data_IF_221893067570
#
_entry.id   IF_221893067570
#
_cell.length_a   1.000
_cell.length_b   1.000
_cell.length_c   1.000
_cell.angle_alpha   90.00
_cell.angle_beta   90.00
_cell.angle_gamma   90.00
#
_symmetry.space_group_name_H-M   'P 1'
#
loop_
_entity.id
_entity.type
_entity.pdbx_description
1 polymer ?
#
# COMPACT_ATOMS: atom_id res chain seq x y z
N UNK A 1 41.75 -46.78 41.59
CA UNK A 1 41.27 -47.08 40.54
C UNK A 1 40.54 -48.15 39.40
N UNK A 2 39.40 -48.06 40.60
CA UNK A 2 38.48 -48.94 39.56
C UNK A 2 37.06 -48.35 39.92
N UNK A 3 37.13 -46.67 40.56
CA UNK A 3 35.74 -45.84 40.34
C UNK A 3 35.73 -44.77 38.95
N UNK A 4 36.97 -44.67 38.45
CA UNK A 4 37.35 -43.47 37.55
C UNK A 4 36.39 -44.45 36.21
N UNK A 5 37.10 -45.74 35.78
CA UNK A 5 36.76 -46.92 34.75
C UNK A 5 34.56 -46.49 34.28
N UNK A 6 34.06 -46.11 35.54
CA UNK A 6 33.05 -46.68 35.40
C UNK A 6 32.12 -45.33 35.16
N UNK A 7 32.84 -44.01 35.85
CA UNK A 7 32.93 -43.06 35.33
C UNK A 7 32.91 -42.31 33.72
N UNK A 8 33.92 -43.10 33.26
CA UNK A 8 34.73 -42.45 32.10
C UNK A 8 33.52 -43.10 30.91
N UNK A 9 32.51 -44.86 31.65
CA UNK A 9 31.60 -45.39 30.18
C UNK A 9 30.63 -44.78 30.47
N UNK A 10 29.89 -44.05 31.41
CA UNK A 10 28.75 -43.22 31.22
C UNK A 10 28.97 -41.75 30.39
N UNK A 11 29.93 -41.20 30.68
CA UNK A 11 30.36 -40.48 29.63
C UNK A 11 30.13 -40.62 28.21
N UNK A 12 30.80 -41.39 28.03
CA UNK A 12 31.04 -42.03 26.76
C UNK A 12 29.78 -42.61 26.24
N UNK A 13 28.16 -42.81 26.69
CA UNK A 13 27.55 -43.40 26.04
C UNK A 13 26.10 -41.76 26.28
N UNK A 14 26.09 -41.09 27.13
CA UNK A 14 25.25 -39.91 27.05
C UNK A 14 26.29 -38.59 26.43
N UNK A 15 27.02 -39.14 25.42
CA UNK A 15 27.53 -38.05 24.61
C UNK A 15 27.23 -38.82 23.16
N UNK A 16 26.75 -39.81 22.70
CA UNK A 16 26.11 -40.38 22.06
C UNK A 16 24.48 -40.17 21.15
N UNK A 17 24.06 -39.38 22.40
CA UNK A 17 22.58 -39.23 22.14
C UNK A 17 22.28 -37.84 21.21
N UNK A 18 23.02 -37.10 20.68
CA UNK A 18 22.95 -35.69 20.76
C UNK A 18 23.13 -35.54 18.83
N UNK A 19 23.66 -36.74 18.38
CA UNK A 19 23.34 -36.48 16.66
C UNK A 19 22.63 -37.06 16.09
N UNK A 20 21.23 -35.40 15.99
CA UNK A 20 20.02 -35.70 15.60
C UNK A 20 20.43 -34.47 14.21
N UNK A 21 20.92 -35.08 13.29
CA UNK A 21 20.66 -34.54 12.61
C UNK A 21 19.32 -33.72 12.45
N UNK A 22 18.82 -33.28 12.48
CA UNK A 22 17.17 -32.52 11.66
C UNK A 22 17.64 -32.74 9.95
N UNK A 23 16.48 -33.25 9.97
CA UNK A 23 16.48 -33.87 7.96
C UNK A 23 15.95 -32.01 7.56
N UNK A 24 16.63 -31.71 6.90
CA UNK A 24 16.56 -30.36 6.36
C UNK A 24 14.80 -30.53 5.80
N UNK A 25 13.36 -30.32 6.08
CA UNK A 25 11.81 -30.88 5.17
C UNK A 25 12.22 -30.18 3.80
N UNK A 26 12.78 -31.18 3.19
CA UNK A 26 12.60 -30.62 1.71
C UNK A 26 11.23 -30.00 0.99
N UNK A 27 10.46 -28.74 0.95
CA UNK A 27 9.53 -28.46 0.75
C UNK A 27 9.75 -28.82 -0.79
N UNK A 28 8.84 -29.44 -1.56
CA UNK A 28 8.78 -29.89 -2.82
C UNK A 28 8.15 -28.32 -3.56
N UNK A 29 9.38 -27.56 -4.27
CA UNK A 29 8.87 -26.38 -4.71
C UNK A 29 9.19 -26.66 -5.89
N UNK A 30 8.91 -27.21 -7.04
CA UNK A 30 8.80 -26.94 -8.16
C UNK A 30 7.83 -25.81 -9.06
N UNK A 31 8.44 -24.77 -8.97
CA UNK A 31 8.15 -23.54 -9.77
C UNK A 31 7.35 -22.50 -8.92
N UNK A 32 8.01 -21.77 -7.71
CA UNK A 32 7.51 -20.57 -7.45
C UNK A 32 7.87 -19.39 -7.98
N UNK A 33 8.52 -19.56 -9.29
CA UNK A 33 9.52 -18.57 -10.54
C UNK A 33 8.44 -17.70 -10.90
N UNK A 34 6.76 -17.73 -10.75
CA UNK A 34 5.95 -17.28 -12.10
C UNK A 34 4.85 -17.16 -11.44
N UNK A 35 4.27 -16.50 -10.10
CA UNK A 35 2.54 -16.65 -10.09
C UNK A 35 1.98 -15.15 -10.17
N UNK A 36 0.56 -15.91 -10.57
CA UNK A 36 0.00 -14.66 -11.08
C UNK A 36 -0.58 -13.92 -9.46
N UNK A 37 -0.90 -12.36 -9.30
CA UNK A 37 -0.95 -11.81 -8.04
C UNK A 37 -1.98 -10.87 -9.03
N UNK A 38 -3.04 -11.08 -7.74
CA UNK A 38 -4.33 -10.20 -8.15
C UNK A 38 -4.94 -9.45 -6.83
N UNK A 39 -5.13 -8.19 -7.00
CA UNK A 39 -5.69 -7.44 -6.16
C UNK A 39 -7.32 -6.58 -6.66
N UNK A 40 -8.23 -6.70 -5.52
CA UNK A 40 -9.31 -6.64 -5.91
C UNK A 40 -10.31 -6.02 -5.11
N UNK A 41 -10.87 -4.92 -4.49
CA UNK A 41 -11.67 -5.00 -3.74
C UNK A 41 -12.83 -3.99 -4.52
N UNK A 42 -14.08 -4.16 -4.62
CA UNK A 42 -15.78 -4.05 -4.70
C UNK A 42 -16.14 -3.36 -3.68
N UNK A 43 -16.11 -1.96 -4.00
CA UNK A 43 -16.83 -1.58 -2.29
C UNK A 43 -17.96 -0.40 -2.59
N UNK A 44 -18.95 -0.52 -2.13
CA UNK A 44 -20.00 0.41 -1.80
C UNK A 44 -19.18 1.90 -2.03
N UNK A 45 -18.70 2.44 -1.86
CA UNK A 45 -17.89 3.45 -1.65
C UNK A 45 -17.93 4.30 -3.46
N UNK A 46 -18.39 5.55 -3.79
CA UNK A 46 -18.99 6.72 -4.92
C UNK A 46 -17.21 6.68 -5.38
N UNK A 47 -16.18 5.72 -5.52
CA UNK A 47 -14.94 5.94 -6.08
C UNK A 47 -14.82 5.11 -6.80
N UNK A 48 -13.15 5.01 -7.90
CA UNK A 48 -13.00 4.61 -8.87
C UNK A 48 -12.70 3.19 -8.37
N UNK A 49 -13.42 2.09 -8.48
CA UNK A 49 -13.24 0.63 -8.37
C UNK A 49 -12.13 0.35 -9.58
N UNK A 50 -10.85 -0.69 -9.19
CA UNK A 50 -9.55 -0.92 -9.87
C UNK A 50 -9.38 -2.88 -8.86
N UNK A 51 -8.62 -3.24 -10.66
CA UNK A 51 -8.24 -4.76 -10.66
C UNK A 51 -7.19 -4.45 -11.22
N UNK A 52 -6.07 -5.01 -10.38
CA UNK A 52 -4.52 -5.07 -10.41
C UNK A 52 -4.35 -6.12 -10.86
N UNK A 53 -3.47 -6.59 -11.67
CA UNK A 53 -2.85 -8.00 -12.45
C UNK A 53 -2.04 -7.95 -12.45
N UNK A 54 -0.86 -8.53 -11.55
CA UNK A 54 0.27 -8.53 -12.34
C UNK A 54 0.94 -10.31 -12.02
N UNK A 55 2.47 -10.56 -12.01
CA UNK A 55 3.41 -11.42 -11.97
C UNK A 55 4.41 -11.63 -11.23
N UNK A 56 3.94 -12.31 -10.26
CA UNK A 56 5.64 -12.31 -9.50
C UNK A 56 6.67 -13.08 -10.33
N UNK A 57 7.95 -12.43 -9.99
CA UNK A 57 8.68 -13.27 -10.96
C UNK A 57 9.83 -12.69 -10.25
N UNK A 58 10.94 -13.97 -10.07
CA UNK A 58 12.29 -14.11 -9.50
C UNK A 58 13.20 -13.55 -10.50
N UNK A 59 13.94 -12.42 -10.53
CA UNK A 59 14.66 -12.02 -11.41
C UNK A 59 15.95 -13.25 -11.58
N UNK A 60 16.15 -14.13 -12.58
CA UNK A 60 17.47 -14.66 -12.69
C UNK A 60 19.01 -14.52 -11.87
N UNK A 61 19.51 -13.50 -11.93
CA UNK A 61 20.15 -13.10 -12.09
C UNK A 61 20.83 -12.44 -10.81
N UNK A 62 20.12 -11.71 -9.70
CA UNK A 62 20.25 -11.43 -8.88
C UNK A 62 19.38 -11.97 -7.90
N UNK A 63 18.13 -12.87 -8.16
CA UNK A 63 17.12 -13.63 -6.96
C UNK A 63 16.32 -12.87 -6.87
N UNK A 64 16.41 -12.08 -6.67
CA UNK A 64 15.38 -10.71 -6.38
C UNK A 64 13.53 -11.08 -6.79
N UNK A 65 12.73 -10.96 -6.37
CA UNK A 65 11.66 -11.34 -5.89
C UNK A 65 10.88 -9.25 -7.22
N UNK A 66 10.56 -9.52 -8.42
CA UNK A 66 9.62 -8.70 -8.73
C UNK A 66 8.37 -8.93 -9.32
N UNK A 67 7.79 -7.56 -9.46
CA UNK A 67 6.30 -7.47 -9.99
C UNK A 67 5.92 -7.24 -11.51
N UNK A 68 5.53 -8.39 -12.09
CA UNK A 68 5.65 -7.78 -13.83
C UNK A 68 3.90 -7.53 -14.42
N UNK A 69 3.45 -5.99 -14.31
CA UNK A 69 2.43 -5.75 -14.62
C UNK A 69 1.83 -6.57 -15.95
N UNK A 70 0.35 -7.20 -15.49
CA UNK A 70 0.02 -7.87 -16.84
C UNK A 70 -0.99 -6.55 -17.59
N UNK A 71 -0.44 -6.13 -19.14
CA UNK A 71 -1.60 -5.24 -19.36
C UNK A 71 -2.53 -6.07 -20.36
N UNK A 72 -3.27 -5.20 -21.31
CA UNK A 72 -4.55 -6.01 -22.28
C UNK A 72 -4.66 -7.35 -22.00
N UNK A 73 -5.22 -7.43 -20.76
CA UNK A 73 -6.42 -8.28 -20.46
C UNK A 73 -7.77 -8.02 -20.81
N UNK A 74 -8.32 -9.16 -20.54
CA UNK A 74 -9.87 -8.57 -20.85
C UNK A 74 -10.68 -8.80 -19.24
N UNK A 75 -10.88 -7.79 -18.70
CA UNK A 75 -11.12 -7.83 -17.30
C UNK A 75 -12.80 -7.41 -16.94
N UNK A 76 -13.36 -8.03 -16.42
CA UNK A 76 -14.94 -8.35 -15.74
C UNK A 76 -15.48 -8.41 -14.71
N UNK A 77 -16.72 -7.85 -14.07
CA UNK A 77 -16.76 -8.64 -13.18
C UNK A 77 -18.16 -8.47 -13.14
N UNK A 78 -18.64 -9.73 -12.41
CA UNK A 78 -20.23 -10.32 -12.79
C UNK A 78 -20.83 -9.84 -11.52
N UNK A 79 -21.98 -9.33 -11.40
CA UNK A 79 -23.29 -9.02 -10.59
C UNK A 79 -24.24 -10.25 -10.45
N UNK A 80 -24.57 -10.46 -9.74
CA UNK A 80 -25.31 -11.74 -9.54
C UNK A 80 -25.68 -12.56 -10.98
N UNK A 81 -24.73 -13.04 -11.52
CA UNK A 81 -24.14 -13.99 -12.65
C UNK A 81 -24.70 -13.65 -14.14
N UNK A 82 -25.34 -11.97 -14.09
CA UNK A 82 -26.06 -11.91 -14.87
C UNK A 82 -25.83 -10.41 -15.63
N UNK A 83 -24.78 -9.81 -15.11
CA UNK A 83 -24.43 -8.34 -15.69
C UNK A 83 -23.06 -8.55 -15.74
N UNK A 84 -22.60 -8.16 -16.60
CA UNK A 84 -20.85 -8.09 -16.86
C UNK A 84 -20.52 -6.32 -16.72
N UNK A 85 -19.75 -6.07 -15.61
CA UNK A 85 -19.49 -4.97 -15.79
C UNK A 85 -17.79 -4.89 -16.24
N UNK A 86 -17.84 -4.49 -17.22
CA UNK A 86 -15.97 -4.55 -18.07
C UNK A 86 -15.36 -3.31 -17.26
N UNK A 87 -14.22 -3.44 -17.53
CA UNK A 87 -13.12 -2.92 -16.61
C UNK A 87 -11.91 -2.37 -17.80
N UNK A 88 -11.86 -1.48 -18.19
CA UNK A 88 -10.83 -0.68 -18.99
C UNK A 88 -9.86 -0.50 -18.30
N UNK A 89 -8.30 -1.02 -18.90
CA UNK A 89 -6.72 -0.42 -18.62
C UNK A 89 -6.69 0.51 -18.72
N UNK A 90 -6.02 1.58 -17.60
CA UNK A 90 -5.62 2.67 -17.71
C UNK A 90 -4.32 3.03 -17.49
N UNK A 91 -3.60 2.26 -16.62
CA UNK A 91 -1.79 2.20 -16.57
C UNK A 91 -2.20 0.53 -16.94
N UNK A 92 -0.85 0.65 -17.34
CA UNK A 92 -0.17 -0.91 -17.49
C UNK A 92 -0.65 -1.89 -16.43
N UNK A 93 -1.63 -3.06 -16.68
CA UNK A 93 -1.96 -3.68 -15.21
C UNK A 93 -2.69 -3.43 -14.25
N UNK A 94 -3.63 -2.29 -14.74
CA UNK A 94 -4.29 -1.41 -13.89
C UNK A 94 -5.57 -1.28 -14.36
N UNK A 95 -6.69 -2.11 -14.07
CA UNK A 95 -7.65 -2.33 -14.90
C UNK A 95 -8.78 -1.40 -13.63
N UNK A 96 -10.06 -0.73 -14.53
CA UNK A 96 -10.76 0.14 -13.61
C UNK A 96 -12.54 0.53 -14.44
N UNK A 97 -12.77 0.12 -13.76
CA UNK A 97 -14.40 0.20 -13.74
C UNK A 97 -15.32 1.35 -14.47
N UNK A 98 -16.58 1.42 -14.96
CA UNK A 98 -17.07 2.92 -15.06
C UNK A 98 -16.80 3.56 -13.97
N UNK A 99 -16.95 5.04 -14.33
CA UNK A 99 -17.16 6.49 -13.15
C UNK A 99 -18.76 5.48 -12.72
N UNK A 100 -19.34 5.41 -13.28
CA UNK A 100 -20.84 4.95 -12.56
C UNK A 100 -21.40 3.68 -11.71
N UNK A 101 -19.95 2.92 -12.04
CA UNK A 101 -19.73 1.77 -11.05
C UNK A 101 -19.39 1.79 -9.82
N UNK A 102 -20.53 1.42 -8.64
CA UNK A 102 -20.15 1.31 -7.45
C UNK A 102 -21.17 -0.25 -7.08
N UNK A 103 -20.45 -1.06 -6.08
CA UNK A 103 -21.01 -2.08 -5.22
C UNK A 103 -22.37 -1.74 -4.78
N UNK A 104 -23.00 -2.63 -4.62
CA UNK A 104 -24.14 -2.42 -3.69
C UNK A 104 -24.32 -4.07 -2.80
N UNK A 105 -24.77 -3.40 -1.47
CA UNK A 105 -24.68 -4.27 -0.41
C UNK A 105 -26.09 -5.52 -0.79
N UNK A 106 -25.44 -6.63 -0.54
CA UNK A 106 -26.63 -7.90 -0.91
C UNK A 106 -26.35 -8.17 -2.17
N UNK A 107 -25.77 -8.37 -2.89
CA UNK A 107 -25.46 -8.55 -4.56
C UNK A 107 -24.03 -9.25 -4.46
N UNK A 108 -23.94 -10.24 -5.32
CA UNK A 108 -23.15 -11.50 -5.48
C UNK A 108 -22.25 -10.76 -6.42
N UNK A 109 -21.08 -10.56 -6.06
CA UNK A 109 -19.46 -10.53 -7.36
C UNK A 109 -18.99 -11.48 -7.41
N UNK A 110 -18.54 -11.80 -8.84
CA UNK A 110 -17.61 -12.69 -9.20
C UNK A 110 -16.70 -12.15 -10.53
N UNK A 111 -15.23 -11.67 -10.30
CA UNK A 111 -14.32 -11.83 -11.04
C UNK A 111 -13.89 -12.80 -12.13
N UNK A 112 -13.94 -12.38 -13.36
CA UNK A 112 -13.49 -12.83 -14.79
C UNK A 112 -12.66 -12.05 -15.26
N UNK A 113 -11.13 -12.91 -15.86
CA UNK A 113 -10.70 -12.24 -16.94
C UNK A 113 -9.90 -13.34 -17.95
N UNK A 114 -9.32 -12.66 -18.59
CA UNK A 114 -8.55 -13.55 -19.84
C UNK A 114 -7.34 -12.95 -20.21
N UNK A 115 -6.33 -13.46 -20.07
CA UNK A 115 -4.81 -13.04 -20.03
C UNK A 115 -4.55 -12.68 -21.55
N UNK A 116 -3.49 -12.11 -22.38
CA UNK A 116 -3.21 -11.68 -23.51
C UNK A 116 -2.85 -13.34 -24.12
N UNK A 117 -2.15 -14.15 -23.44
CA UNK A 117 -2.14 -15.42 -23.98
C UNK A 117 -3.33 -16.60 -23.59
N UNK A 118 -4.36 -15.80 -24.05
CA UNK A 118 -5.92 -16.45 -23.78
C UNK A 118 -6.14 -18.09 -22.66
N UNK A 119 -5.47 -17.48 -21.53
CA UNK A 119 -5.82 -18.02 -20.45
C UNK A 119 -6.93 -17.37 -19.66
N UNK A 120 -8.13 -18.02 -19.60
CA UNK A 120 -9.32 -18.08 -18.43
C UNK A 120 -8.99 -17.86 -17.22
N UNK A 121 -9.81 -16.71 -16.52
CA UNK A 121 -9.47 -17.18 -14.78
C UNK A 121 -11.10 -16.69 -14.48
N UNK A 122 -11.22 -17.12 -13.27
CA UNK A 122 -12.08 -16.92 -12.27
C UNK A 122 -12.53 -17.08 -10.89
N UNK A 123 -13.19 -15.79 -10.38
CA UNK A 123 -12.83 -15.97 -8.66
C UNK A 123 -14.01 -16.80 -8.27
N UNK A 124 -14.27 -17.43 -6.99
CA UNK A 124 -15.61 -17.59 -6.41
C UNK A 124 -16.53 -16.45 -6.53
N UNK A 125 -17.47 -16.26 -6.37
CA UNK A 125 -18.49 -15.42 -5.61
C UNK A 125 -18.17 -15.18 -4.24
N UNK A 126 -18.48 -13.71 -4.00
CA UNK A 126 -18.59 -13.06 -2.62
C UNK A 126 -19.50 -11.65 -2.61
N UNK A 127 -20.16 -12.17 -1.97
CA UNK A 127 -21.67 -11.82 -1.26
C UNK A 127 -21.44 -10.18 -0.84
N UNK A 128 -21.58 -9.07 -0.69
CA UNK A 128 -21.18 -7.82 -0.28
C UNK A 128 -22.01 -7.58 0.83
N UNK A 129 -21.79 -7.68 2.28
CA UNK A 129 -22.17 -7.67 3.41
C UNK A 129 -22.53 -6.02 3.80
N UNK A 130 -23.15 -5.74 4.57
CA UNK A 130 -23.60 -4.70 4.85
C UNK A 130 -22.22 -4.30 6.46
N UNK A 131 -21.29 -2.83 6.42
CA UNK A 131 -20.66 -2.48 7.19
C UNK A 131 -21.34 -1.90 8.41
N UNK A 132 -21.59 -1.73 9.72
CA UNK A 132 -22.07 -1.24 10.69
C UNK A 132 -21.10 0.48 10.31
N UNK A 133 -22.06 1.57 10.76
CA UNK A 133 -21.30 2.74 11.09
C UNK A 133 -20.29 2.93 11.88
N UNK A 134 -18.83 3.59 11.79
CA UNK A 134 -17.68 3.39 12.82
C UNK A 134 -18.51 4.34 13.72
N UNK A 135 -17.83 3.59 15.16
CA UNK A 135 -17.89 4.00 15.78
C UNK A 135 -16.77 5.15 16.98
N UNK A 136 -16.92 5.83 17.62
CA UNK A 136 -16.03 6.68 18.54
C UNK A 136 -14.73 6.68 17.92
N UNK A 137 -13.81 7.56 17.15
CA UNK A 137 -12.30 7.27 16.96
C UNK A 137 -11.66 8.14 18.09
N UNK A 138 -10.83 7.72 18.46
CA UNK A 138 -10.00 8.51 19.38
C UNK A 138 -8.00 8.59 18.85
N UNK A 139 -7.80 9.68 18.15
CA UNK A 139 -5.95 9.97 17.73
C UNK A 139 -5.42 9.77 19.23
N UNK A 140 -4.25 9.09 19.25
CA UNK A 140 -3.46 9.25 20.20
C UNK A 140 -1.87 9.50 19.49
N UNK A 141 -1.70 10.55 19.77
CA UNK A 141 -0.24 10.53 19.63
C UNK A 141 1.35 10.01 20.05
N UNK A 142 2.38 9.17 19.47
CA UNK A 142 2.72 8.23 20.00
C UNK A 142 4.01 8.63 18.85
N UNK A 143 5.36 8.74 19.72
CA UNK A 143 6.77 8.75 19.20
C UNK A 143 6.99 7.84 18.67
N UNK A 144 6.75 6.71 19.05
CA UNK A 144 7.67 5.32 18.92
C UNK A 144 6.18 4.05 18.06
N UNK A 145 5.68 4.64 17.42
CA UNK A 145 4.53 3.67 16.84
C UNK A 145 4.46 3.08 15.60
N UNK A 146 5.49 3.82 14.56
CA UNK A 146 6.09 2.92 13.38
C UNK A 146 6.69 2.23 13.29
N UNK A 147 7.02 0.61 12.92
CA UNK A 147 7.53 -0.37 13.06
C UNK A 147 8.86 -0.34 11.66
N UNK A 148 10.05 -0.81 12.31
CA UNK A 148 11.16 -0.57 11.48
C UNK A 148 11.20 0.04 10.13
N UNK A 149 10.49 -0.82 9.47
CA UNK A 149 10.71 -0.99 8.38
C UNK A 149 9.87 0.35 7.45
N UNK A 150 8.86 1.12 8.45
CA UNK A 150 8.13 2.16 8.05
C UNK A 150 8.83 3.57 8.53
N UNK A 151 10.19 3.39 8.87
CA UNK A 151 10.87 4.59 9.92
C UNK A 151 11.97 5.19 8.65
N UNK A 152 11.39 6.55 8.85
CA UNK A 152 12.50 7.64 7.90
C UNK A 152 13.80 7.20 8.89
N UNK A 153 14.68 7.25 7.42
CA UNK A 153 16.36 6.88 7.86
C UNK A 153 16.38 5.58 9.11
N UNK A 154 15.20 4.91 9.60
CA UNK A 154 15.16 3.74 10.15
C UNK A 154 15.20 4.32 11.69
N UNK A 155 14.89 5.50 12.06
CA UNK A 155 14.81 6.01 13.48
C UNK A 155 13.74 7.00 13.58
N UNK A 156 13.36 7.42 12.75
CA UNK A 156 12.01 8.62 12.77
C UNK A 156 10.65 7.55 12.92
N UNK A 157 9.80 7.89 14.25
CA UNK A 157 8.89 6.73 14.12
C UNK A 157 7.86 7.13 15.15
N UNK A 158 7.48 8.47 14.67
CA UNK A 158 6.52 8.88 15.20
C UNK A 158 5.05 8.82 14.54
N UNK A 159 3.69 8.34 15.08
CA UNK A 159 2.95 8.31 14.64
C UNK A 159 1.48 9.02 15.32
N UNK A 160 0.23 8.98 14.59
CA UNK A 160 -1.10 9.03 16.07
C UNK A 160 -1.63 7.53 15.49
N UNK A 161 -1.97 7.10 16.79
CA UNK A 161 -2.63 5.64 17.06
C UNK A 161 -3.69 6.29 16.80
N UNK A 162 -4.88 5.83 15.94
CA UNK A 162 -6.73 5.72 16.00
C UNK A 162 -6.91 4.43 16.48
N UNK A 163 -7.50 4.67 17.76
CA UNK A 163 -8.54 3.40 18.69
C UNK A 163 -9.92 4.01 18.31
N UNK A 164 -10.93 3.04 17.86
CA UNK A 164 -12.22 2.66 17.76
C UNK A 164 -12.65 2.16 18.94
N UNK A 165 -13.79 2.56 19.54
CA UNK A 165 -15.18 2.19 20.41
C UNK A 165 -16.20 2.02 19.50
N UNK A 166 -16.82 1.03 19.30
CA UNK A 166 -18.07 1.04 18.84
C UNK A 166 -18.33 -0.42 19.42
N UNK A 167 -20.23 -0.32 18.76
CA UNK A 167 -20.90 -1.33 19.20
C UNK A 167 -20.80 -2.24 18.18
N UNK A 168 -20.79 -3.75 18.38
CA UNK A 168 -21.12 -4.36 17.02
C UNK A 168 -22.41 -5.02 17.40
N UNK A 169 -23.23 -5.07 16.20
CA UNK A 169 -24.31 -5.84 15.91
C UNK A 169 -24.75 -7.14 16.29
N UNK A 170 -26.15 -7.15 17.10
CA UNK A 170 -26.34 -8.71 17.62
C UNK A 170 -26.20 -9.73 16.39
N UNK A 171 -26.53 -10.49 16.72
CA UNK A 171 -26.59 -11.87 16.13
C UNK A 171 -26.18 -12.01 15.00
N UNK A 172 -24.84 -11.54 14.64
CA UNK A 172 -24.44 -11.85 13.32
C UNK A 172 -22.97 -12.25 13.74
N UNK A 173 -22.44 -13.37 12.95
CA UNK A 173 -20.69 -13.10 12.97
C UNK A 173 -20.29 -11.84 11.91
N UNK A 174 -19.60 -11.65 11.93
CA UNK A 174 -18.90 -10.60 11.54
C UNK A 174 -17.59 -10.85 11.43
N UNK A 175 -17.16 -9.98 10.14
CA UNK A 175 -15.42 -10.38 10.22
C UNK A 175 -15.24 -8.68 9.54
N UNK A 176 -14.20 -7.93 10.20
CA UNK A 176 -13.79 -6.90 9.69
C UNK A 176 -12.69 -6.48 9.25
N UNK A 177 -12.50 -5.96 8.87
CA UNK A 177 -11.02 -5.26 7.99
C UNK A 177 -11.27 -3.61 8.23
N UNK A 178 -10.42 -2.79 8.92
CA UNK A 178 -9.64 -1.42 8.89
C UNK A 178 -8.47 -1.43 7.90
N UNK A 179 -8.57 0.01 6.96
CA UNK A 179 -7.54 0.70 6.37
C UNK A 179 -7.96 1.81 6.54
N UNK A 180 -6.80 3.06 6.37
CA UNK A 180 -6.96 3.97 6.26
C UNK A 180 -6.34 5.04 4.77
N UNK A 181 -6.55 6.39 4.69
CA UNK A 181 -5.97 6.92 3.63
C UNK A 181 -5.76 8.41 3.99
N UNK A 182 -4.37 9.13 3.80
CA UNK A 182 -4.53 10.21 5.06
C UNK A 182 -4.29 11.22 3.57
N UNK A 183 -4.79 12.91 4.00
CA UNK A 183 -4.02 13.66 2.86
C UNK A 183 -3.39 14.45 3.52
N UNK A 184 -2.22 15.24 3.12
CA UNK A 184 -1.29 15.94 4.09
C UNK A 184 -0.86 17.21 2.89
N UNK A 185 -1.14 18.09 3.53
CA UNK A 185 -0.71 19.33 2.50
C UNK A 185 1.02 19.14 2.08
N UNK A 186 0.93 19.36 0.58
CA UNK A 186 2.32 18.99 -0.23
C UNK A 186 3.01 20.99 -0.86
N UNK A 187 3.87 20.54 -0.40
CA UNK A 187 4.69 22.05 -0.47
C UNK A 187 5.57 21.61 -1.67
N UNK A 188 6.11 20.91 -1.95
CA UNK A 188 7.31 20.75 -3.23
C UNK A 188 6.90 19.84 -3.85
N UNK A 189 6.46 20.00 -5.46
CA UNK A 189 5.59 19.57 -6.22
C UNK A 189 6.49 18.59 -7.00
N UNK A 190 7.66 19.02 -7.61
CA UNK A 190 9.02 19.03 -8.81
C UNK A 190 10.23 18.54 -8.59
N UNK A 191 11.06 17.15 -8.66
CA UNK A 191 12.70 17.52 -8.30
C UNK A 191 13.16 17.22 -10.00
N UNK A 192 13.98 17.92 -9.95
CA UNK A 192 14.76 17.68 -11.25
C UNK A 192 15.92 17.04 -11.28
N UNK A 193 16.90 15.78 -11.83
CA UNK A 193 17.83 15.33 -11.67
C UNK A 193 18.55 16.21 -13.08
N UNK A 194 20.41 16.70 -12.85
CA UNK A 194 20.80 17.17 -13.66
C UNK A 194 19.83 18.33 -14.35
N UNK A 195 18.84 18.93 -14.14
CA UNK A 195 17.84 19.41 -14.73
C UNK A 195 17.70 20.19 -14.20
N UNK A 196 16.71 21.03 -14.86
CA UNK A 196 15.96 22.38 -14.49
C UNK A 196 14.60 22.75 -15.10
N UNK A 197 13.51 23.06 -14.23
CA UNK A 197 12.09 23.13 -14.41
C UNK A 197 12.03 24.59 -14.94
N UNK A 198 11.02 24.26 -16.08
CA UNK A 198 10.79 25.01 -17.51
C UNK A 198 9.66 25.10 -17.73
N UNK A 199 8.92 26.25 -17.46
CA UNK A 199 6.96 26.49 -17.20
C UNK A 199 7.15 26.12 -19.30
N UNK A 200 8.32 26.92 -20.27
CA UNK A 200 8.12 26.74 -21.77
C UNK A 200 9.29 26.00 -21.94
N UNK A 201 9.39 25.57 -23.19
CA UNK A 201 10.27 25.24 -24.20
C UNK A 201 11.72 26.43 -24.18
N UNK A 202 12.98 25.28 -23.72
CA UNK A 202 14.33 26.36 -23.79
C UNK A 202 13.92 26.89 -25.23
N UNK A 203 14.24 28.04 -25.15
CA UNK A 203 14.31 28.98 -26.23
C UNK A 203 13.37 29.49 -27.47
N UNK A 204 12.27 28.56 -26.95
CA UNK A 204 10.70 28.76 -27.36
C UNK A 204 9.42 29.45 -26.78
N UNK A 205 9.39 30.71 -26.25
CA UNK A 205 8.22 31.02 -25.21
C UNK A 205 7.24 30.80 -25.83
N UNK A 206 6.42 30.71 -26.76
CA UNK A 206 5.64 30.80 -27.46
C UNK A 206 4.86 29.00 -26.98
N UNK A 207 5.66 28.00 -26.73
CA UNK A 207 5.87 26.85 -26.20
C UNK A 207 5.52 25.76 -24.99
N UNK A 208 4.12 26.03 -24.75
CA UNK A 208 4.03 25.50 -23.20
C UNK A 208 4.90 24.46 -22.62
N UNK A 209 5.41 23.95 -22.50
CA UNK A 209 6.56 22.65 -21.89
C UNK A 209 5.93 22.01 -20.37
N UNK A 210 6.34 23.01 -19.35
CA UNK A 210 6.13 22.78 -17.95
C UNK A 210 6.26 21.36 -17.26
N UNK A 211 7.94 20.98 -17.23
CA UNK A 211 8.47 19.83 -17.58
C UNK A 211 9.98 19.76 -16.91
N UNK A 212 10.70 19.09 -16.84
CA UNK A 212 12.54 19.01 -16.37
C UNK A 212 13.07 19.19 -17.58
N UNK A 213 13.74 20.45 -18.02
CA UNK A 213 14.68 20.12 -19.08
C UNK A 213 15.98 19.59 -18.72
N UNK A 214 16.36 18.41 -18.91
CA UNK A 214 17.83 18.09 -19.13
C UNK A 214 18.73 18.71 -19.53
N UNK A 215 19.55 19.32 -18.77
CA UNK A 215 21.07 19.70 -19.36
C UNK A 215 22.32 19.23 -19.54
N UNK A 216 22.01 17.97 -18.94
CA UNK A 216 23.34 17.11 -18.60
C UNK A 216 24.71 16.94 -20.01
N UNK A 217 23.81 17.17 -20.82
CA UNK A 217 24.69 17.03 -22.21
C UNK A 217 25.24 18.63 -22.29
N UNK A 218 24.94 19.63 -21.59
CA UNK A 218 25.94 20.64 -21.60
C UNK A 218 26.56 21.36 -20.29
N UNK A 219 26.19 21.10 -19.48
CA UNK A 219 26.84 21.24 -17.93
C UNK A 219 27.26 19.55 -17.84
N UNK A 220 28.79 19.72 -17.59
CA UNK A 220 29.65 18.89 -17.23
C UNK A 220 29.83 19.12 -15.52
N UNK A 221 28.80 19.30 -15.16
CA UNK A 221 29.58 19.45 -13.29
C UNK A 221 28.70 18.08 -13.31
N UNK A 222 29.52 17.76 -11.28
CA UNK A 222 28.61 17.03 -11.00
C UNK A 222 27.28 16.98 -10.39
N UNK A 223 26.18 15.79 -10.02
CA UNK A 223 25.54 15.09 -10.19
C UNK A 223 24.46 16.73 -9.65
N UNK A 224 23.45 17.01 -9.87
CA UNK A 224 22.95 18.07 -8.69
C UNK A 224 21.33 17.61 -8.95
N UNK A 225 20.67 17.75 -8.02
CA UNK A 225 19.31 18.07 -7.95
C UNK A 225 18.85 19.60 -7.81
N UNK A 226 17.58 19.82 -8.40
CA UNK A 226 16.78 20.85 -7.67
C UNK A 226 15.45 20.38 -7.50
N UNK A 227 14.81 21.30 -6.48
CA UNK A 227 13.04 20.95 -5.85
C UNK A 227 12.33 22.26 -6.13
N UNK A 228 11.32 21.97 -6.79
CA UNK A 228 10.31 23.41 -6.73
C UNK A 228 9.08 23.28 -6.22
N UNK A 229 8.68 24.28 -5.66
CA UNK A 229 7.43 24.55 -4.59
C UNK A 229 6.42 24.08 -5.74
N UNK A 230 5.38 23.97 -5.01
CA UNK A 230 3.88 23.91 -5.51
C UNK A 230 3.55 25.17 -6.00
N UNK A 231 3.28 25.23 -7.45
CA UNK A 231 2.34 26.80 -7.92
C UNK A 231 0.69 26.60 -7.03
N UNK A 232 0.16 25.03 -7.52
CA UNK A 232 -1.10 24.92 -6.99
C UNK A 232 -1.08 24.13 -5.88
N UNK A 233 -2.49 24.25 -5.46
CA UNK A 233 -2.89 23.53 -4.41
C UNK A 233 -2.70 21.72 -4.57
N UNK A 234 -1.67 21.28 -3.32
CA UNK A 234 -1.21 19.69 -3.66
C UNK A 234 -1.63 19.23 -2.47
N UNK A 235 -1.95 17.51 -2.84
CA UNK A 235 -1.71 16.69 -1.39
C UNK A 235 -1.58 15.73 -1.70
N UNK A 236 -0.60 15.21 -1.32
CA UNK A 236 -0.02 14.00 -0.67
C UNK A 236 -0.74 13.32 -0.55
N UNK A 237 -1.08 11.78 -0.89
CA UNK A 237 -1.76 10.61 -0.37
C UNK A 237 -1.16 9.80 0.13
N UNK A 238 -1.35 8.98 1.20
CA UNK A 238 -0.70 8.04 1.98
C UNK A 238 -1.85 7.09 2.14
N UNK A 239 -1.90 5.82 2.19
CA UNK A 239 -2.53 4.59 2.19
C UNK A 239 -1.90 3.47 3.13
N UNK A 240 -2.65 3.16 4.06
CA UNK A 240 -1.96 1.92 5.40
C UNK A 240 -1.83 0.83 4.34
N UNK A 241 -1.01 -0.12 4.59
CA UNK A 241 -0.43 -1.18 4.02
C UNK A 241 -0.72 -2.29 5.11
N UNK A 242 -0.73 -1.49 6.52
CA UNK A 242 -1.27 -2.76 7.19
C UNK A 242 -2.64 -3.80 7.39
N UNK A 243 -2.63 -5.03 7.43
CA UNK A 243 -3.70 -5.46 7.38
C UNK A 243 -4.34 -5.44 8.54
N UNK A 244 -5.21 -4.89 9.01
CA UNK A 244 -5.91 -4.95 10.29
C UNK A 244 -7.43 -5.64 9.99
N UNK A 245 -7.34 -6.91 10.21
CA UNK A 245 -8.69 -7.65 10.52
C UNK A 245 -9.30 -7.96 11.77
N UNK A 246 -10.17 -8.50 11.99
CA UNK A 246 -11.00 -8.70 13.56
C UNK A 246 -11.95 -9.82 13.04
N UNK A 247 -12.29 -10.62 13.55
CA UNK A 247 -13.26 -11.58 13.85
C UNK A 247 -14.10 -11.49 15.49
N UNK A 248 -15.60 -10.91 15.38
CA UNK A 248 -16.31 -10.98 16.58
C UNK A 248 -16.60 -11.88 17.41
N UNK A 249 -16.08 -13.29 17.16
CA UNK A 249 -16.46 -14.67 17.35
C UNK A 249 -16.46 -14.18 19.28
N UNK A 250 -15.65 -13.67 19.97
CA UNK A 250 -15.90 -13.60 21.23
C UNK A 250 -16.14 -12.48 21.94
N UNK A 251 -16.57 -11.29 20.75
CA UNK A 251 -17.30 -10.27 21.31
C UNK A 251 -18.67 -10.17 20.63
N UNK A 252 -19.24 -11.26 19.80
CA UNK A 252 -20.40 -10.98 18.70
C UNK A 252 -21.67 -10.00 19.92
N UNK A 253 -22.35 -8.59 19.31
CA UNK A 253 -23.03 -8.39 19.95
C UNK A 253 -22.48 -7.49 21.66
N UNK A 254 -21.24 -7.21 21.30
CA UNK A 254 -20.44 -6.34 22.49
C UNK A 254 -19.75 -5.36 21.75
N UNK A 255 -19.09 -4.59 22.95
CA UNK A 255 -18.55 -3.32 22.55
C UNK A 255 -16.91 -3.92 22.51
N UNK A 256 -16.44 -3.33 20.98
CA UNK A 256 -15.18 -3.38 20.67
C UNK A 256 -14.83 -2.15 21.39
N UNK A 257 -13.73 -1.77 22.52
CA UNK A 257 -13.46 -1.00 22.98
C UNK A 257 -11.99 -0.94 22.32
N UNK A 258 -11.16 0.46 22.43
CA UNK A 258 -10.09 0.95 22.45
C UNK A 258 -9.18 0.10 21.43
N UNK A 259 -9.64 -0.53 20.37
CA UNK A 259 -9.17 -0.88 19.35
C UNK A 259 -8.25 -0.60 18.68
N UNK A 260 -6.78 -0.52 18.49
CA UNK A 260 -6.50 0.19 17.33
C UNK A 260 -6.49 -0.24 15.74
N UNK A 261 -6.95 0.85 15.00
CA UNK A 261 -7.09 0.62 13.74
C UNK A 261 -6.44 0.99 12.17
N UNK A 262 -5.39 2.47 12.92
CA UNK A 262 -4.94 2.73 12.19
C UNK A 262 -3.48 3.15 13.11
N UNK A 263 -2.22 3.82 12.14
CA UNK A 263 -1.21 4.17 12.79
C UNK A 263 -0.99 5.00 11.58
N UNK A 264 -1.19 6.20 12.08
CA UNK A 264 -1.25 7.52 10.59
C UNK A 264 0.37 8.24 10.98
N UNK A 265 1.45 8.29 10.13
CA UNK A 265 2.38 8.89 10.07
C UNK A 265 3.01 10.46 10.66
N UNK A 266 3.54 10.78 11.49
CA UNK A 266 3.38 12.67 11.59
C UNK A 266 4.57 12.96 11.07
N UNK A 267 4.70 13.63 9.87
CA UNK A 267 5.32 14.18 9.03
C UNK A 267 5.74 15.87 8.97
N UNK A 268 4.73 16.36 9.24
CA UNK A 268 4.12 17.85 9.18
C UNK A 268 3.42 17.69 10.65
N UNK A 269 3.46 19.20 11.16
CA UNK A 269 2.98 19.40 12.47
C UNK A 269 1.75 20.55 11.71
N UNK A 270 1.47 20.70 10.81
CA UNK A 270 -0.24 21.28 10.34
C UNK A 270 -1.16 19.95 10.24
N UNK A 271 -2.51 20.32 10.20
CA UNK A 271 -3.44 19.30 10.75
C UNK A 271 -3.44 18.84 9.29
N UNK A 272 -4.00 17.68 9.33
CA UNK A 272 -4.31 16.92 8.10
C UNK A 272 -6.11 16.04 7.83
N UNK A 273 -6.22 15.36 7.34
CA UNK A 273 -7.60 14.97 6.66
C UNK A 273 -7.06 13.48 6.45
N UNK A 274 -7.86 12.56 7.54
CA UNK A 274 -7.61 10.87 8.03
C UNK A 274 -9.16 10.02 7.62
N UNK A 275 -9.26 9.82 6.57
CA UNK A 275 -10.40 8.59 5.92
C UNK A 275 -10.10 7.07 6.57
N UNK A 276 -10.93 6.95 7.78
CA UNK A 276 -11.13 5.65 8.03
C UNK A 276 -12.39 4.85 7.66
N UNK A 277 -11.94 3.57 7.20
CA UNK A 277 -12.56 2.86 6.35
C UNK A 277 -12.60 1.66 6.95
N UNK A 278 -14.50 1.05 7.21
CA UNK A 278 -14.48 -0.10 7.92
C UNK A 278 -15.62 -1.11 7.11
N UNK A 279 -14.48 -1.85 6.59
CA UNK A 279 -15.27 -3.31 5.31
C UNK A 279 -15.74 -4.20 6.07
N UNK A 280 -16.41 -4.98 5.89
CA UNK A 280 -17.35 -5.84 5.89
C UNK A 280 -16.87 -6.94 4.94
N UNK A 281 -16.55 -8.10 5.45
CA UNK A 281 -15.77 -9.10 4.82
C UNK A 281 -16.31 -10.62 5.17
N UNK A 282 -16.37 -10.90 4.26
CA UNK A 282 -16.48 -13.02 3.83
C UNK A 282 -15.59 -13.27 4.89
N UNK A 283 -16.16 -14.69 5.29
CA UNK A 283 -15.51 -15.55 6.52
C UNK A 283 -14.15 -16.24 5.32
N UNK A 284 -14.21 -16.07 4.06
CA UNK A 284 -13.44 -16.79 3.16
C UNK A 284 -12.20 -15.51 2.96
N UNK A 285 -12.68 -14.40 3.03
CA UNK A 285 -11.73 -13.37 2.50
C UNK A 285 -10.98 -12.76 3.72
N UNK A 286 -11.65 -13.28 5.33
CA UNK A 286 -11.10 -13.15 6.49
C UNK A 286 -9.96 -14.31 6.76
N UNK A 287 -10.41 -14.81 6.66
CA UNK A 287 -9.55 -16.07 6.71
C UNK A 287 -8.12 -15.81 5.62
N UNK A 288 -8.16 -15.31 4.90
CA UNK A 288 -7.31 -14.98 3.37
C UNK A 288 -6.29 -14.07 4.11
N UNK A 289 -7.08 -12.76 4.69
CA UNK A 289 -6.48 -11.84 5.09
C UNK A 289 -5.79 -11.62 6.29
N UNK A 290 -6.40 -12.88 7.35
CA UNK A 290 -5.85 -13.04 8.42
C UNK A 290 -4.43 -13.87 8.66
N UNK A 291 -4.41 -15.20 7.30
CA UNK A 291 -3.38 -15.29 7.39
C UNK A 291 -2.51 -14.73 6.81
N UNK A 292 -2.31 -14.16 5.87
CA UNK A 292 -1.59 -13.14 5.44
C UNK A 292 -0.87 -12.31 6.46
N UNK A 293 -2.26 -11.62 7.43
CA UNK A 293 -1.22 -10.65 8.24
C UNK A 293 -0.60 -11.42 9.14
N UNK A 294 -0.56 -12.48 9.45
CA UNK A 294 0.29 -13.79 10.41
C UNK A 294 1.38 -13.38 9.92
N UNK A 295 1.05 -14.32 8.81
CA UNK A 295 2.92 -14.41 7.91
C UNK A 295 3.45 -12.69 7.40
N UNK A 296 3.17 -11.93 7.23
CA UNK A 296 3.72 -10.78 6.48
C UNK A 296 3.73 -9.56 8.10
N UNK A 297 3.04 -9.70 8.80
CA UNK A 297 3.21 -8.95 10.49
C UNK A 297 3.41 -9.15 11.86
N UNK A 298 3.58 -10.46 11.89
CA UNK A 298 3.53 -11.50 13.07
C UNK A 298 5.34 -12.11 12.71
N UNK A 299 5.85 -11.29 12.66
CA UNK A 299 7.56 -12.35 11.97
C UNK A 299 8.23 -11.79 13.03
N UNK A 300 9.33 -12.62 13.15
CA UNK A 300 10.59 -13.00 14.28
C UNK A 300 10.65 -13.10 15.76
N UNK A 301 9.41 -14.17 15.89
CA UNK A 301 9.20 -14.15 17.53
C UNK A 301 9.62 -15.81 17.84
N UNK A 302 9.35 -16.46 18.69
CA UNK A 302 9.65 -18.03 18.96
C UNK A 302 8.44 -18.99 18.25
N UNK A 303 7.70 -18.58 17.89
CA UNK A 303 6.02 -18.73 17.35
C UNK A 303 5.57 -18.38 16.37
N UNK A 304 6.73 -18.08 15.19
CA UNK A 304 6.09 -17.64 13.96
C UNK A 304 5.65 -18.73 13.60
N UNK A 305 4.25 -18.29 12.65
CA UNK A 305 3.00 -19.34 11.68
C UNK A 305 4.12 -19.62 10.68
N UNK A 306 4.30 -21.12 10.49
CA UNK A 306 4.73 -21.66 9.47
C UNK A 306 4.27 -21.27 8.02
N UNK A 307 5.53 -21.35 7.25
CA UNK A 307 5.10 -20.56 6.23
C UNK A 307 3.72 -21.30 5.26
N UNK A 308 2.75 -21.26 5.36
CA UNK A 308 1.90 -21.72 4.55
C UNK A 308 1.14 -21.15 2.82
N UNK A 309 0.85 -22.06 2.02
CA UNK A 309 0.60 -21.35 0.63
C UNK A 309 -1.03 -20.62 0.86
N UNK A 310 -0.91 -19.28 0.50
CA UNK A 310 -1.45 -18.44 0.17
C UNK A 310 -2.24 -18.57 -1.29
N UNK A 311 -3.12 -19.40 -0.90
CA UNK A 311 -3.83 -19.38 -2.03
C UNK A 311 -5.32 -18.96 -1.81
N UNK A 312 -5.61 -18.16 -3.20
CA UNK A 312 -6.85 -17.08 -3.31
C UNK A 312 -7.97 -18.07 -3.82
N UNK A 313 -8.81 -17.00 -4.03
CA UNK A 313 -10.27 -17.18 -4.67
C UNK A 313 -10.19 -17.57 -5.89
N UNK A 314 -8.78 -17.18 -6.73
CA UNK A 314 -9.11 -17.17 -8.46
C UNK A 314 -8.49 -18.44 -9.02
N UNK A 315 -9.14 -19.13 -10.02
CA UNK A 315 -8.48 -20.11 -10.08
C UNK A 315 -9.15 -20.05 -12.22
N UNK A 316 -7.38 -20.64 -12.57
CA UNK A 316 -7.31 -21.01 -13.83
C UNK A 316 -8.78 -22.08 -14.47
N UNK A 317 -9.28 -21.36 -15.47
CA UNK A 317 -10.33 -22.70 -15.68
C UNK A 317 -10.31 -24.23 -16.49
N UNK A 318 -9.07 -23.71 -17.15
CA UNK A 318 -8.28 -25.28 -17.94
C UNK A 318 -7.07 -25.54 -16.97
N UNK A 319 -6.45 -25.26 -16.06
CA UNK A 319 -5.78 -25.36 -14.64
C UNK A 319 -6.36 -25.15 -13.62
N UNK A 320 -7.26 -26.50 -13.15
CA UNK A 320 -7.30 -25.70 -11.23
C UNK A 320 -6.02 -25.69 -10.04
N UNK A 321 -5.05 -26.91 -10.67
CA UNK A 321 -3.81 -26.95 -10.08
C UNK A 321 -2.93 -25.53 -9.87
N UNK A 322 -3.51 -24.68 -10.95
CA UNK A 322 -2.40 -23.26 -11.34
C UNK A 322 -2.56 -22.34 -9.76
N UNK A 323 -1.71 -22.10 -8.45
CA UNK A 323 -1.57 -21.00 -8.00
C UNK A 323 -2.02 -19.60 -8.35
N UNK A 324 -2.65 -19.62 -7.71
CA UNK A 324 -2.85 -17.94 -8.05
C UNK A 324 -2.69 -17.12 -6.48
N UNK A 325 -2.33 -16.15 -6.74
CA UNK A 325 -2.17 -15.20 -5.16
C UNK A 325 -2.85 -14.06 -5.39
N UNK A 326 -3.65 -13.75 -4.43
CA UNK A 326 -4.15 -12.52 -4.00
C UNK A 326 -6.22 -12.98 -4.12
N UNK A 327 -6.82 -12.28 -3.15
CA UNK A 327 -8.18 -12.12 -3.45
C UNK A 327 -8.89 -11.41 -3.81
N UNK A 328 -9.89 -11.50 -4.42
CA UNK A 328 -10.63 -11.47 -4.51
C UNK A 328 -12.13 -10.79 -3.96
N UNK A 329 -12.25 -9.03 -3.36
CA UNK A 329 -13.43 -9.24 -2.40
C UNK A 329 -14.67 -8.35 -3.03
N UNK A 330 -15.93 -8.23 -2.07
CA UNK A 330 -16.41 -7.39 -2.33
C UNK A 330 -16.93 -7.00 -1.01
N UNK A 331 -16.63 -5.39 -0.43
CA UNK A 331 -17.56 -5.01 0.67
C UNK A 331 -18.05 -4.20 0.69
N UNK A 332 -18.87 -3.66 1.83
CA UNK A 332 -19.89 -2.65 2.28
C UNK A 332 -18.82 -2.16 3.33
N UNK A 333 -18.95 -0.63 2.73
CA UNK A 333 -17.93 0.12 3.53
C UNK A 333 -18.41 0.95 3.99
N UNK A 334 -18.21 1.26 5.55
CA UNK A 334 -18.42 2.58 6.53
C UNK A 334 -17.25 3.32 6.35
N UNK A 335 -17.63 4.66 6.09
CA UNK A 335 -16.03 5.74 5.99
C UNK A 335 -16.12 7.03 7.08
N UNK A 336 -15.33 6.95 7.76
CA UNK A 336 -15.37 7.96 8.91
C UNK A 336 -14.26 9.39 8.20
N UNK A 337 -14.31 10.13 7.73
CA UNK A 337 -13.22 11.37 7.77
C UNK A 337 -13.25 12.02 9.33
N UNK A 338 -12.00 12.13 9.54
CA UNK A 338 -11.64 12.64 10.69
C UNK A 338 -10.05 13.95 10.30
N UNK A 339 -10.78 15.41 10.95
CA UNK A 339 -9.62 15.92 11.06
C UNK A 339 -8.54 16.69 12.41
N UNK A 340 -7.35 15.98 11.72
CA UNK A 340 -5.93 15.81 12.52
C UNK A 340 -5.82 16.74 13.00
N UNK A 341 -5.82 17.87 13.86
CA UNK A 341 -5.15 18.83 14.29
C UNK A 341 -3.50 19.01 14.79
N UNK A 342 -3.28 18.21 15.14
CA UNK A 342 -1.63 17.67 15.17
C UNK A 342 -1.18 18.23 16.66
N UNK A 343 -1.38 19.56 16.98
CA UNK A 343 -0.72 20.60 18.01
C UNK A 343 -0.43 20.04 18.90
N UNK A 344 -1.15 18.45 19.56
CA UNK A 344 -0.92 17.98 20.86
C UNK A 344 0.46 17.06 20.42
N UNK A 345 1.06 17.04 19.43
CA UNK A 345 2.06 16.22 19.63
C UNK A 345 3.68 16.96 20.10
N UNK A 346 4.34 16.22 20.24
CA UNK A 346 5.13 16.00 21.48
C UNK A 346 6.71 16.06 20.85
N UNK A 347 6.71 15.54 19.47
CA UNK A 347 8.05 15.71 18.66
C UNK A 347 8.19 16.73 17.51
N UNK A 348 9.27 16.96 17.22
CA UNK A 348 9.49 17.59 16.39
C UNK A 348 8.67 16.71 14.79
N UNK A 349 8.42 17.54 13.86
CA UNK A 349 8.51 16.34 12.77
C UNK A 349 9.36 16.80 11.79
N UNK A 350 9.86 15.53 10.74
CA UNK A 350 10.93 15.92 9.86
C UNK A 350 10.28 16.69 8.92
N UNK A 351 9.54 16.81 8.24
CA UNK A 351 8.70 17.65 7.11
C UNK A 351 8.61 16.83 6.34
N UNK A 352 7.30 17.11 5.52
CA UNK A 352 6.89 15.71 4.62
C UNK A 352 7.70 15.38 3.52
N UNK A 353 8.52 16.51 2.68
CA UNK A 353 9.21 16.21 1.72
C UNK A 353 10.87 15.68 2.27
N UNK A 354 11.28 15.28 3.52
CA UNK A 354 12.23 14.62 3.99
C UNK A 354 11.21 12.97 3.93
N UNK A 355 10.23 12.93 4.61
CA UNK A 355 9.40 11.64 4.55
C UNK A 355 9.46 10.96 3.23
N UNK A 356 9.38 11.69 2.11
CA UNK A 356 9.17 11.41 0.72
C UNK A 356 10.39 11.31 -0.06
N UNK A 357 11.79 11.63 0.63
CA UNK A 357 12.72 11.67 0.07
C UNK A 357 14.20 11.10 0.65
N UNK A 358 13.67 10.11 1.58
CA UNK A 358 14.91 9.12 1.99
C UNK A 358 14.98 10.27 3.41
N UNK A 359 15.00 11.33 3.84
CA UNK A 359 15.52 12.02 4.49
C UNK A 359 16.42 13.37 4.05
N UNK A 360 16.17 13.47 2.49
CA UNK A 360 17.04 14.55 2.07
C UNK A 360 15.99 15.72 2.09
N UNK A 361 17.26 16.79 2.76
CA UNK A 361 16.54 18.13 2.28
C UNK A 361 15.75 18.71 1.11
N UNK A 362 15.03 19.49 1.14
CA UNK A 362 14.35 20.03 -0.37
C UNK A 362 15.47 20.69 -0.74
N UNK A 363 16.21 20.81 -1.85
CA UNK A 363 17.26 22.07 -2.62
C UNK A 363 16.63 22.99 -4.04
N UNK A 364 16.47 23.74 -3.22
CA UNK A 364 15.42 24.73 -4.09
C UNK A 364 16.56 25.42 -5.19
N UNK A 365 16.48 25.80 -6.37
CA UNK A 365 17.27 26.29 -7.19
C UNK A 365 17.80 27.59 -6.80
N UNK A 366 18.71 27.89 -6.96
CA UNK A 366 18.87 29.08 -6.82
C UNK A 366 19.73 30.07 -8.06
N UNK A 367 19.39 31.37 -7.63
CA UNK A 367 19.24 32.20 -8.84
C UNK A 367 20.66 32.37 -9.70
N UNK A 368 20.37 31.88 -10.73
CA UNK A 368 21.03 31.83 -11.90
C UNK A 368 21.20 30.47 -12.77
N UNK A 369 20.58 29.26 -13.65
CA UNK A 369 21.28 28.93 -14.36
C UNK A 369 22.23 29.80 -15.78
N UNK A 370 21.91 30.87 -15.85
CA UNK A 370 22.57 31.85 -16.72
C UNK A 370 24.13 31.81 -16.13
N UNK A 371 24.36 32.36 -14.30
CA UNK A 371 25.88 32.20 -14.15
C UNK A 371 26.57 30.82 -14.69
N UNK A 372 25.87 29.98 -15.29
CA UNK A 372 26.30 28.60 -15.66
C UNK A 372 27.04 28.65 -16.96
N UNK A 373 26.47 30.16 -17.74
CA UNK A 373 26.73 29.74 -19.12
C UNK A 373 25.37 29.14 -20.00
N UNK A 374 24.45 28.32 -19.03
CA UNK A 374 23.31 28.12 -19.58
C UNK A 374 22.18 28.77 -19.12
N UNK A 375 21.83 29.40 -19.83
CA UNK A 375 20.17 30.65 -19.59
C UNK A 375 19.61 29.59 -20.13
N UNK A 376 18.48 29.27 -19.46
CA UNK A 376 17.15 28.78 -19.51
C UNK A 376 16.56 29.72 -20.09
N UNK A 377 16.02 30.42 -21.29
CA UNK A 377 15.40 31.32 -21.77
C UNK A 377 13.87 31.02 -21.69
N UNK A 378 13.32 30.31 -21.04
CA UNK A 378 11.95 29.99 -21.18
C UNK A 378 11.24 31.26 -20.88
N UNK A 379 11.43 32.52 -20.31
CA UNK A 379 10.47 33.71 -20.04
C UNK A 379 10.23 33.83 -18.25
N UNK A 380 10.31 32.61 -17.93
CA UNK A 380 9.98 32.55 -16.16
C UNK A 380 10.76 33.13 -15.18
N UNK A 381 9.79 33.74 -13.98
CA UNK A 381 10.32 34.13 -12.73
C UNK A 381 11.48 32.75 -12.16
N UNK A 382 12.73 33.12 -12.00
CA UNK A 382 13.53 32.17 -11.52
C UNK A 382 13.76 32.62 -9.96
N UNK A 383 13.36 31.10 -9.03
CA UNK A 383 13.15 29.57 -9.58
C UNK A 383 11.23 29.86 -9.91
N UNK A 384 11.11 29.27 -10.89
CA UNK A 384 9.92 28.92 -10.89
C UNK A 384 9.14 27.76 -10.02
N UNK A 385 7.76 27.80 -9.91
CA UNK A 385 7.29 26.84 -8.90
C UNK A 385 6.42 25.64 -9.82
N UNK A 386 6.00 24.71 -9.52
CA UNK A 386 5.69 23.46 -10.34
C UNK A 386 4.34 23.55 -10.34
N UNK A 387 3.61 22.41 -11.09
CA UNK A 387 2.37 22.29 -11.01
C UNK A 387 2.27 20.64 -10.11
N UNK A 388 0.85 20.56 -9.35
CA UNK A 388 0.78 19.36 -8.76
C UNK A 388 0.35 18.66 -10.13
N UNK A 389 0.73 17.37 -10.54
CA UNK A 389 1.07 16.43 -11.10
C UNK A 389 0.10 15.33 -10.74
N UNK A 390 -1.32 15.12 -10.95
CA UNK A 390 -1.76 13.87 -10.44
C UNK A 390 -1.23 12.73 -10.56
N UNK A 391 -1.51 11.71 -9.64
CA UNK A 391 -0.88 10.19 -9.11
C UNK A 391 -2.15 9.46 -8.47
N UNK A 392 -1.87 8.43 -8.22
CA UNK A 392 -2.29 7.62 -6.68
C UNK A 392 -1.61 8.09 -5.85
N UNK A 393 -0.86 8.59 -6.06
CA UNK A 393 -0.33 9.05 -4.41
C UNK A 393 -0.43 10.62 -4.14
N UNK A 394 -0.54 11.27 -4.93
CA UNK A 394 -0.85 12.96 -5.37
C UNK A 394 -1.91 13.71 -5.62
N UNK A 395 -2.83 14.30 -5.65
CA UNK A 395 -3.84 15.25 -6.35
C UNK A 395 -3.62 17.07 -6.05
N UNK A 396 -4.15 17.45 -7.19
CA UNK A 396 -4.49 18.85 -6.77
C UNK A 396 -6.07 19.17 -6.26
N UNK A 397 -6.46 18.53 -6.14
CA UNK A 397 -8.02 18.60 -5.85
C UNK A 397 -8.30 18.65 -4.53
N UNK A 398 -8.97 19.39 -4.46
CA UNK A 398 -9.54 19.74 -2.35
C UNK A 398 -9.96 18.62 -1.79
N UNK A 399 -9.68 17.81 -1.23
CA UNK A 399 -10.42 17.07 -0.64
C UNK A 399 -10.97 17.50 0.26
N UNK A 400 -12.31 17.03 0.02
CA UNK A 400 -13.50 16.97 0.57
C UNK A 400 -13.61 17.16 2.47
N UNK A 401 -13.96 18.40 2.87
CA UNK A 401 -13.98 18.04 4.67
C UNK A 401 -12.35 18.96 4.93
N UNK A 402 -11.18 19.11 4.14
CA UNK A 402 -10.57 19.38 4.49
C UNK A 402 -10.57 20.90 5.22
N UNK A 403 -9.81 21.38 5.99
CA UNK A 403 -9.59 22.32 6.50
C UNK A 403 -8.41 23.13 6.52
N UNK A 404 -8.73 24.54 6.17
CA UNK A 404 -7.79 25.27 5.62
C UNK A 404 -7.09 26.56 6.90
#
# INVERSE_FOLDING_TARGET
MRFYSRFLKLIGVVSFLIGGCVDAIELPFKDTTNLLVIEGTITNLPETQRIRLSRAKADPITGRLGTIKISKAIVEVLVDSSLAVPFTEKDSGTYQAPLSFKGQVGHAYQLRFTLPDGRNYTSTTEVMQPSPPIGQLTPQFNANSLPLNQRINGVYAAAYDFFLTTQDPTDQHNYYRWSWKLWERQEWCRTCDNAYYSEYYPFDQNRRFEDCVDVSRYIQSEYFTYDYSCRTPCWQVFEGYDINVFDDQYSNGGTIVNRRIAQVPYYQAGGCLVDIRQGALTAGAYRYYKLLQDQTQNTGGLADTPPTVLSGNVHNLANRKEVVIGYFTAEGVSSLRYWLDRRDAQTAAPGLYQALSNGKNPHPETNAPEDRGYGIFDGSDRPPTAVCLESDSRTALKPTDWRD
#
